data_IF_229179452132
#
_entry.id   IF_229179452132
#
_cell.length_a   1.000
_cell.length_b   1.000
_cell.length_c   1.000
_cell.angle_alpha   90.00
_cell.angle_beta   90.00
_cell.angle_gamma   90.00
#
_symmetry.space_group_name_H-M   'P 1'
#
loop_
_entity.id
_entity.type
_entity.pdbx_description
1 polymer ?
#
# COMPACT_ATOMS: atom_id res chain seq x y z
N UNK A 1 -48.93 -58.92 -12.33
CA UNK A 1 -49.55 -57.38 -12.81
C UNK A 1 -48.17 -56.53 -13.24
N UNK A 2 -47.86 -57.03 -14.53
CA UNK A 2 -46.82 -55.89 -15.14
C UNK A 2 -47.19 -54.60 -15.27
N UNK A 3 -46.37 -54.18 -15.04
CA UNK A 3 -46.25 -52.38 -15.04
C UNK A 3 -45.47 -51.98 -15.75
N UNK A 4 -44.88 -52.06 -16.81
CA UNK A 4 -43.97 -50.75 -17.62
C UNK A 4 -44.35 -49.81 -17.42
N UNK A 5 -43.28 -48.85 -17.09
CA UNK A 5 -42.94 -47.60 -17.94
C UNK A 5 -41.60 -47.18 -17.69
N UNK A 6 -40.50 -47.76 -18.40
CA UNK A 6 -40.54 -46.51 -19.99
C UNK A 6 -40.21 -45.47 -19.51
N UNK A 7 -38.85 -45.11 -19.59
CA UNK A 7 -37.87 -43.84 -19.66
C UNK A 7 -38.44 -42.26 -19.81
N UNK A 8 -37.77 -41.30 -19.47
CA UNK A 8 -37.87 -39.66 -19.49
C UNK A 8 -35.91 -39.91 -19.18
N UNK A 9 -35.78 -39.26 -20.43
CA UNK A 9 -34.37 -38.74 -20.74
C UNK A 9 -33.45 -38.38 -19.62
N UNK A 10 -32.16 -38.77 -19.65
CA UNK A 10 -31.02 -37.99 -18.69
C UNK A 10 -30.98 -37.25 -19.60
N UNK A 11 -30.93 -35.51 -19.73
CA UNK A 11 -30.30 -34.74 -20.29
C UNK A 11 -28.63 -33.95 -19.38
N UNK A 12 -28.03 -34.34 -20.35
CA UNK A 12 -26.43 -34.27 -19.66
C UNK A 12 -26.22 -32.77 -19.54
N UNK A 13 -25.68 -32.18 -18.36
CA UNK A 13 -24.99 -30.75 -18.11
C UNK A 13 -24.26 -30.43 -19.40
N UNK A 14 -24.70 -28.99 -19.75
CA UNK A 14 -23.98 -28.14 -20.19
C UNK A 14 -22.45 -27.80 -20.22
N UNK A 15 -22.08 -28.19 -21.43
CA UNK A 15 -20.75 -28.32 -21.79
C UNK A 15 -20.33 -27.01 -22.10
N UNK A 16 -19.85 -26.18 -20.78
CA UNK A 16 -18.70 -24.83 -21.04
C UNK A 16 -17.51 -25.14 -22.03
N UNK A 17 -17.47 -24.93 -23.18
CA UNK A 17 -16.60 -25.00 -24.49
C UNK A 17 -14.81 -24.10 -23.63
N UNK A 18 -14.31 -25.28 -23.21
CA UNK A 18 -12.72 -24.35 -22.56
C UNK A 18 -12.37 -24.72 -24.08
N UNK A 19 -11.61 -23.49 -24.77
CA UNK A 19 -10.88 -23.72 -25.59
C UNK A 19 -9.14 -23.17 -24.94
N UNK A 20 -8.29 -24.38 -24.58
CA UNK A 20 -7.43 -24.02 -24.13
C UNK A 20 -6.17 -23.42 -25.71
N UNK A 21 -5.68 -22.41 -25.97
CA UNK A 21 -4.42 -22.58 -25.63
C UNK A 21 -3.35 -21.54 -25.86
N UNK A 22 -2.11 -21.53 -25.13
CA UNK A 22 -1.21 -20.48 -24.82
C UNK A 22 -0.65 -19.09 -25.42
N UNK A 23 -0.48 -17.79 -24.82
CA UNK A 23 1.09 -17.52 -25.28
C UNK A 23 1.68 -16.72 -24.44
N UNK A 24 2.90 -17.02 -24.65
CA UNK A 24 4.12 -16.70 -23.73
C UNK A 24 4.12 -15.19 -24.20
N UNK A 25 4.80 -14.23 -23.50
CA UNK A 25 5.15 -13.18 -23.50
C UNK A 25 4.79 -11.48 -23.17
N UNK A 26 4.36 -10.85 -22.19
CA UNK A 26 4.35 -9.61 -22.11
C UNK A 26 5.78 -9.09 -21.69
N UNK A 27 6.26 -8.82 -22.99
CA UNK A 27 7.30 -7.99 -22.59
C UNK A 27 6.79 -6.50 -22.73
N UNK A 28 6.73 -5.84 -21.48
CA UNK A 28 6.77 -4.66 -21.11
C UNK A 28 7.86 -3.87 -21.47
N UNK A 29 7.96 -3.37 -22.74
CA UNK A 29 9.26 -2.62 -23.43
C UNK A 29 8.43 -0.60 -22.88
N UNK A 30 8.94 0.08 -22.37
CA UNK A 30 8.59 1.04 -22.55
C UNK A 30 9.26 2.08 -23.56
N UNK A 31 8.85 3.16 -24.24
CA UNK A 31 9.62 3.76 -25.51
C UNK A 31 10.44 4.88 -24.49
N UNK A 32 11.45 4.83 -25.49
CA UNK A 32 12.35 5.41 -24.99
C UNK A 32 12.17 6.09 -26.13
N UNK A 33 13.02 7.80 -25.69
CA UNK A 33 13.36 8.89 -26.43
C UNK A 33 13.92 8.76 -27.61
N UNK A 34 13.86 9.77 -28.85
CA UNK A 34 14.58 10.31 -29.72
C UNK A 34 14.47 11.25 -30.90
N UNK A 35 14.93 11.99 -31.54
CA UNK A 35 14.53 13.25 -32.05
C UNK A 35 13.86 13.94 -33.64
N UNK A 36 13.77 15.08 -33.75
CA UNK A 36 13.65 16.00 -34.82
C UNK A 36 12.50 16.53 -35.48
N UNK A 37 12.18 17.52 -35.94
CA UNK A 37 12.49 18.93 -35.96
C UNK A 37 11.36 19.91 -36.78
N UNK A 38 11.92 21.48 -36.07
CA UNK A 38 11.13 22.48 -36.92
C UNK A 38 9.16 22.91 -37.00
N UNK A 39 9.34 24.14 -36.58
CA UNK A 39 9.54 25.60 -36.33
C UNK A 39 8.50 25.77 -37.50
N UNK A 40 7.53 27.01 -36.50
CA UNK A 40 7.05 28.33 -37.23
C UNK A 40 6.42 29.28 -35.77
N UNK A 41 7.48 30.60 -35.00
CA UNK A 41 7.40 31.63 -34.98
C UNK A 41 5.62 31.50 -33.87
N UNK A 42 5.77 32.17 -32.77
CA UNK A 42 4.76 33.50 -32.52
C UNK A 42 5.96 34.17 -31.71
N UNK A 43 5.85 35.39 -32.26
CA UNK A 43 5.89 36.68 -31.42
C UNK A 43 5.35 36.55 -30.43
N UNK A 44 5.37 37.04 -28.94
CA UNK A 44 4.93 37.97 -28.13
C UNK A 44 6.49 38.41 -27.11
N UNK A 45 6.52 40.11 -27.92
CA UNK A 45 7.85 40.65 -26.89
C UNK A 45 7.29 41.03 -25.36
N UNK A 46 8.43 41.18 -24.60
CA UNK A 46 9.01 42.05 -23.21
C UNK A 46 7.82 42.10 -22.31
N UNK A 47 8.26 41.91 -20.80
CA UNK A 47 9.41 42.42 -20.11
C UNK A 47 9.44 41.02 -18.98
N UNK A 48 10.43 41.07 -18.32
CA UNK A 48 11.40 40.43 -17.48
C UNK A 48 11.73 41.99 -15.82
N UNK A 49 11.62 41.60 -14.90
CA UNK A 49 12.84 40.67 -14.40
C UNK A 49 12.56 39.90 -13.68
N UNK A 50 13.36 38.82 -13.04
CA UNK A 50 13.85 38.18 -11.98
C UNK A 50 13.81 38.87 -10.96
N UNK A 51 13.87 38.37 -9.88
CA UNK A 51 14.24 39.16 -8.52
C UNK A 51 14.89 37.92 -7.76
N UNK A 52 16.12 38.03 -8.06
CA UNK A 52 17.80 37.20 -7.34
C UNK A 52 17.76 37.97 -5.97
N UNK A 53 17.61 37.85 -5.25
CA UNK A 53 17.80 37.51 -3.86
C UNK A 53 18.81 38.62 -2.89
N UNK A 54 18.53 39.56 -2.54
CA UNK A 54 19.19 40.66 -1.20
C UNK A 54 18.18 41.32 -0.39
N UNK A 55 17.12 41.00 0.59
CA UNK A 55 16.80 41.88 1.12
C UNK A 55 16.69 41.23 3.12
N UNK A 56 17.45 41.31 3.61
CA UNK A 56 16.74 41.17 5.15
C UNK A 56 16.21 42.95 5.31
N UNK A 57 15.58 42.96 4.69
CA UNK A 57 14.85 44.33 4.82
C UNK A 57 14.10 43.88 5.92
N UNK A 58 14.23 45.24 7.30
CA UNK A 58 13.79 45.13 8.11
C UNK A 58 12.12 44.34 8.51
N UNK A 59 11.34 44.58 7.18
CA UNK A 59 10.15 44.03 7.30
C UNK A 59 9.91 42.79 7.26
N UNK A 60 11.07 42.04 6.36
CA UNK A 60 11.35 40.83 5.81
C UNK A 60 11.50 39.91 7.36
N UNK A 61 12.64 40.00 7.89
CA UNK A 61 12.61 40.02 8.93
C UNK A 61 11.93 40.39 10.58
N UNK A 62 11.00 41.29 10.93
CA UNK A 62 9.72 41.31 11.86
C UNK A 62 8.60 40.63 10.76
N UNK A 63 8.36 39.89 9.74
CA UNK A 63 7.10 39.27 9.09
C UNK A 63 7.72 37.96 9.50
N UNK A 64 8.83 37.53 9.53
CA UNK A 64 9.55 36.10 10.00
C UNK A 64 10.03 35.98 11.48
N UNK A 65 10.36 37.09 11.97
CA UNK A 65 9.75 37.31 13.61
C UNK A 65 8.29 37.05 14.27
N UNK A 66 7.53 37.69 13.29
CA UNK A 66 5.86 37.33 13.89
C UNK A 66 5.37 35.97 13.43
N UNK A 67 5.66 35.79 12.60
CA UNK A 67 5.17 33.91 11.71
C UNK A 67 5.74 32.97 12.84
N UNK A 68 7.28 33.60 13.74
CA UNK A 68 7.52 32.64 14.56
C UNK A 68 6.73 32.94 15.92
N UNK A 69 6.39 33.67 16.17
CA UNK A 69 5.77 34.46 17.33
C UNK A 69 3.99 33.73 17.30
N UNK A 70 3.28 33.34 15.94
CA UNK A 70 2.32 33.34 15.67
C UNK A 70 1.88 32.40 16.28
N UNK A 71 0.92 32.07 16.72
CA UNK A 71 0.74 30.69 17.78
C UNK A 71 -0.34 29.50 16.34
N UNK A 72 -0.22 29.92 15.29
CA UNK A 72 -0.43 29.02 14.19
C UNK A 72 0.93 27.67 13.95
N UNK A 73 1.82 28.25 14.16
CA UNK A 73 3.29 27.97 13.37
C UNK A 73 3.50 27.04 14.83
N UNK A 74 2.91 27.36 15.60
CA UNK A 74 3.48 26.96 17.06
C UNK A 74 2.33 25.45 17.14
N UNK A 75 1.27 25.50 16.74
CA UNK A 75 0.22 24.32 16.83
C UNK A 75 0.65 23.56 15.33
N UNK A 76 1.01 24.07 14.29
CA UNK A 76 1.52 22.86 13.13
C UNK A 76 3.06 22.45 13.40
N UNK A 77 4.00 23.27 14.20
CA UNK A 77 4.68 22.33 14.98
C UNK A 77 5.09 21.02 15.88
N UNK A 78 3.82 21.16 16.33
CA UNK A 78 3.32 20.45 17.55
C UNK A 78 2.70 19.08 16.69
N UNK A 79 1.72 19.96 15.31
CA UNK A 79 1.08 18.39 14.85
C UNK A 79 1.77 17.94 14.13
N UNK A 80 3.47 18.53 13.54
CA UNK A 80 4.17 17.84 12.70
C UNK A 80 5.48 17.24 13.67
N UNK A 81 5.39 17.29 14.44
CA UNK A 81 6.36 16.44 15.82
C UNK A 81 5.02 15.12 15.95
N UNK A 82 3.95 15.86 16.29
CA UNK A 82 3.49 14.10 16.78
C UNK A 82 2.94 13.32 15.14
N UNK A 83 2.99 14.23 14.53
CA UNK A 83 3.02 13.19 13.22
C UNK A 83 4.37 12.22 13.10
N UNK A 84 5.32 12.57 13.17
CA UNK A 84 6.53 11.83 13.36
C UNK A 84 6.58 10.88 14.60
N UNK A 85 6.40 11.25 15.35
CA UNK A 85 6.34 10.29 16.73
C UNK A 85 5.53 9.47 16.54
N UNK A 86 4.24 9.06 15.88
CA UNK A 86 3.46 8.40 15.30
C UNK A 86 3.68 7.86 14.27
N UNK A 87 4.35 7.70 13.67
CA UNK A 87 5.28 7.13 12.31
C UNK A 87 6.08 6.60 12.91
N UNK A 88 6.94 6.99 13.74
CA UNK A 88 8.39 6.33 14.11
C UNK A 88 7.37 4.94 14.98
N UNK A 89 6.37 5.01 15.66
CA UNK A 89 5.72 4.10 16.53
C UNK A 89 5.28 3.18 15.89
N UNK A 90 4.95 3.38 14.60
CA UNK A 90 3.58 2.24 13.46
C UNK A 90 4.84 1.15 13.14
N UNK A 91 6.51 2.30 12.85
CA UNK A 91 7.74 1.18 12.54
C UNK A 91 8.03 0.17 13.28
N UNK A 92 8.32 0.82 14.25
CA UNK A 92 8.42 -0.07 15.57
C UNK A 92 7.03 -1.36 15.65
N UNK A 93 5.85 -0.97 15.61
CA UNK A 93 4.61 -1.89 15.45
C UNK A 93 4.74 -3.35 14.35
N UNK A 94 4.85 -2.61 13.12
CA UNK A 94 5.08 -3.09 12.28
C UNK A 94 6.37 -3.94 12.07
N UNK A 95 7.59 -3.57 12.40
CA UNK A 95 8.55 -4.78 12.81
C UNK A 95 8.44 -5.85 13.67
N UNK A 96 7.39 -5.30 14.76
CA UNK A 96 7.06 -6.63 15.99
C UNK A 96 6.17 -7.40 15.30
N UNK A 97 5.07 -7.05 14.73
CA UNK A 97 4.10 -7.76 14.24
C UNK A 97 4.86 -8.74 12.41
N UNK A 98 5.84 -8.28 11.87
CA UNK A 98 6.24 -9.55 11.15
C UNK A 98 6.98 -10.40 11.40
N UNK A 99 8.20 -9.82 12.35
CA UNK A 99 8.57 -11.00 13.17
C UNK A 99 7.99 -11.55 14.00
N UNK A 100 6.75 -11.62 14.47
CA UNK A 100 6.19 -12.69 15.13
C UNK A 100 5.37 -13.78 13.91
N UNK A 101 4.56 -13.01 13.55
CA UNK A 101 4.59 -13.54 11.93
C UNK A 101 5.00 -14.68 11.64
N UNK A 102 6.30 -14.29 11.23
CA UNK A 102 7.37 -15.38 10.81
C UNK A 102 7.77 -16.26 11.40
N UNK A 103 7.29 -16.25 12.74
CA UNK A 103 7.70 -17.46 14.01
C UNK A 103 6.85 -18.09 13.73
N UNK A 104 5.52 -17.62 13.48
CA UNK A 104 4.32 -18.13 13.74
C UNK A 104 3.99 -18.44 12.49
N UNK A 105 4.51 -18.37 11.25
CA UNK A 105 3.96 -18.98 10.18
C UNK A 105 4.70 -19.99 10.31
N UNK A 106 5.78 -20.15 10.40
CA UNK A 106 7.05 -21.84 10.77
C UNK A 106 6.21 -22.46 11.74
N UNK A 107 6.36 -22.31 12.85
CA UNK A 107 5.33 -23.32 13.65
C UNK A 107 4.32 -24.21 12.97
N UNK A 108 3.56 -22.88 12.38
CA UNK A 108 2.07 -23.28 11.73
C UNK A 108 2.23 -24.13 10.44
N UNK A 109 3.59 -24.08 9.54
CA UNK A 109 3.89 -25.18 8.53
C UNK A 109 4.22 -25.87 9.10
N UNK A 110 5.10 -26.85 10.44
CA UNK A 110 5.53 -27.57 11.21
C UNK A 110 4.49 -28.58 11.89
N UNK A 111 3.25 -27.58 12.00
CA UNK A 111 2.39 -28.93 12.68
C UNK A 111 1.37 -29.07 11.44
N UNK A 112 0.96 -28.09 10.51
CA UNK A 112 0.32 -28.41 9.42
C UNK A 112 1.20 -29.97 8.18
N UNK A 113 2.44 -30.20 8.71
CA UNK A 113 2.89 -30.57 7.67
C UNK A 113 3.74 -31.84 8.48
N UNK A 114 2.58 -32.62 10.28
CA UNK A 114 2.95 -33.65 10.18
C UNK A 114 4.14 -33.88 11.28
N UNK A 115 5.02 -32.51 11.29
CA UNK A 115 6.40 -32.62 11.93
C UNK A 115 6.56 -32.49 13.52
N UNK A 116 5.32 -31.75 13.94
CA UNK A 116 5.16 -31.62 15.24
C UNK A 116 4.04 -32.36 15.59
N UNK A 117 4.48 -33.70 16.45
CA UNK A 117 3.14 -34.39 16.99
C UNK A 117 2.58 -34.39 18.34
N UNK A 118 3.74 -33.67 19.12
CA UNK A 118 3.93 -33.28 20.39
C UNK A 118 3.95 -31.81 20.66
N UNK A 119 3.30 -31.01 20.43
CA UNK A 119 2.81 -29.42 20.38
C UNK A 119 1.66 -29.22 21.43
N UNK A 120 2.42 -28.12 22.27
CA UNK A 120 1.18 -27.97 23.43
C UNK A 120 0.11 -27.13 22.56
N UNK A 121 0.75 -26.29 21.87
CA UNK A 121 -0.22 -25.49 20.71
C UNK A 121 -1.01 -26.50 19.58
N UNK A 122 -2.19 -26.21 19.48
CA UNK A 122 -2.99 -26.72 18.59
C UNK A 122 -2.84 -25.75 17.36
N UNK A 123 -3.21 -26.24 16.01
CA UNK A 123 -3.51 -25.47 14.35
C UNK A 123 -4.54 -24.71 14.89
N UNK A 124 -5.25 -24.62 15.20
CA UNK A 124 -6.73 -23.86 15.56
C UNK A 124 -5.59 -22.68 16.52
N UNK A 125 -5.25 -22.87 17.06
CA UNK A 125 -4.35 -21.93 18.29
C UNK A 125 -4.02 -21.08 17.50
N UNK A 126 -2.72 -21.37 16.49
CA UNK A 126 -1.52 -20.95 15.94
C UNK A 126 -2.48 -19.85 14.59
N UNK A 127 -3.95 -20.61 14.44
CA UNK A 127 -4.47 -20.12 13.12
C UNK A 127 -5.29 -19.21 14.04
N UNK A 128 -5.70 -18.94 15.21
CA UNK A 128 -6.54 -17.60 15.79
C UNK A 128 -5.28 -16.70 15.83
N UNK A 129 -4.16 -16.92 16.51
CA UNK A 129 -3.26 -15.97 16.34
C UNK A 129 -2.73 -15.25 15.74
N UNK A 130 -2.53 -16.56 13.82
CA UNK A 130 -1.90 -15.91 12.31
C UNK A 130 -2.94 -14.72 12.04
N UNK A 131 -4.70 -14.83 12.49
CA UNK A 131 -5.69 -13.77 12.01
C UNK A 131 -5.65 -12.75 13.15
N UNK A 132 -5.21 -12.77 14.43
CA UNK A 132 -5.17 -11.93 15.46
C UNK A 132 -3.57 -11.00 14.69
N UNK A 133 -2.73 -11.38 14.09
CA UNK A 133 -1.31 -10.83 13.09
C UNK A 133 -2.05 -9.91 12.27
N UNK A 134 -2.53 -10.94 11.65
CA UNK A 134 -3.28 -10.37 10.71
C UNK A 134 -3.98 -8.81 10.37
N UNK A 135 -4.80 -9.06 11.13
CA UNK A 135 -5.89 -8.28 11.85
C UNK A 135 -5.33 -6.75 11.90
N UNK A 136 -4.04 -7.00 13.01
CA UNK A 136 -3.13 -5.82 13.41
C UNK A 136 -2.37 -5.32 12.80
N UNK A 137 -1.71 -6.20 11.75
CA UNK A 137 -1.14 -5.69 10.45
C UNK A 137 -1.97 -4.71 9.49
N UNK A 138 -3.49 -5.18 9.59
CA UNK A 138 -4.39 -4.40 8.36
C UNK A 138 -4.85 -2.86 9.26
N UNK A 139 -4.52 -2.95 10.98
CA UNK A 139 -4.93 -1.54 11.65
C UNK A 139 -4.08 -0.87 11.19
N UNK A 140 -2.17 -1.25 11.43
CA UNK A 140 -1.37 -0.19 10.67
C UNK A 140 -1.48 0.05 9.41
N UNK A 141 -1.52 -0.38 8.84
CA UNK A 141 -1.60 0.09 7.40
C UNK A 141 -2.80 0.83 6.91
N UNK A 142 -4.11 0.69 7.59
CA UNK A 142 -4.75 1.90 7.82
C UNK A 142 -4.84 3.10 8.45
N UNK A 143 -3.65 2.86 9.84
CA UNK A 143 -3.50 4.25 10.23
C UNK A 143 -1.96 5.19 9.34
N UNK A 144 -1.15 4.14 8.95
CA UNK A 144 -0.17 4.98 8.20
C UNK A 144 -0.52 5.50 6.81
N UNK A 145 -2.31 5.14 6.36
CA UNK A 145 -2.35 5.57 4.91
C UNK A 145 -3.55 6.88 5.57
N UNK A 146 -3.84 7.21 6.66
CA UNK A 146 -4.24 8.11 7.67
C UNK A 146 -3.25 9.28 7.41
N UNK A 147 -1.90 8.83 8.40
CA UNK A 147 -1.20 9.70 8.69
C UNK A 147 -0.49 10.64 6.95
N UNK A 148 -0.35 9.83 6.19
CA UNK A 148 0.24 10.24 4.81
C UNK A 148 -0.66 11.29 4.29
N UNK A 149 -2.26 11.45 4.58
CA UNK A 149 -2.84 12.25 3.94
C UNK A 149 -3.10 13.45 4.68
N UNK A 150 -2.35 13.73 6.15
CA UNK A 150 -2.89 14.81 7.46
C UNK A 150 -1.79 15.66 6.88
#
# INVERSE_FOLDING_TARGET
MEFIYRSKENSPIRSGSMSPIYNRGDRITPPRDSPLKAGIDRENNCSSPRSEKNGNSPLQSFNSVLDRISPQREKKLDKMSYIQSELDALECEQKAVDLKASALETKLRDVMGGKQTDSDETEEQLLSQWFTLVNKKNALIRRQMQLNIL
#
